data_IF_848699271565
#
_entry.id   IF_848699271565
#
_cell.length_a   1.000
_cell.length_b   1.000
_cell.length_c   1.000
_cell.angle_alpha   90.00
_cell.angle_beta   90.00
_cell.angle_gamma   90.00
#
_symmetry.space_group_name_H-M   'P 1'
#
loop_
_entity.id
_entity.type
_entity.pdbx_description
1 polymer ?
#
# COMPACT_ATOMS: atom_id res chain seq x y z
N UNK A 1 10.25 1.02 -8.65
CA UNK A 1 8.87 0.31 -8.39
C UNK A 1 9.43 -0.54 -7.59
N UNK A 2 9.87 -0.75 -6.79
CA UNK A 2 10.91 -1.85 -6.41
C UNK A 2 9.67 -3.38 -5.25
N UNK A 3 8.78 -4.07 -5.76
CA UNK A 3 8.30 -5.15 -5.83
C UNK A 3 9.17 -5.88 -4.53
N UNK A 4 9.21 -5.65 -3.19
CA UNK A 4 10.35 -6.57 -2.45
C UNK A 4 8.92 -7.37 -2.08
N UNK A 5 8.96 -8.40 -2.72
CA UNK A 5 8.51 -10.26 -2.22
C UNK A 5 9.28 -10.33 -1.08
N UNK A 6 8.77 -10.18 0.05
CA UNK A 6 9.79 -10.65 1.02
C UNK A 6 8.13 -11.15 2.34
N UNK A 7 7.85 -12.96 2.44
CA UNK A 7 6.82 -13.59 2.63
C UNK A 7 6.19 -13.91 1.36
N UNK A 8 6.27 -15.08 0.82
CA UNK A 8 5.28 -15.89 -0.13
C UNK A 8 4.60 -15.21 -0.93
N UNK A 9 3.45 -14.46 0.24
CA UNK A 9 2.07 -14.77 -0.18
C UNK A 9 1.13 -12.84 0.23
N UNK A 10 2.23 -11.92 0.40
CA UNK A 10 2.73 -10.50 0.45
C UNK A 10 3.19 -9.29 -0.44
N UNK A 11 2.27 -8.69 -0.84
CA UNK A 11 2.59 -7.64 -1.82
C UNK A 11 2.85 -6.25 -1.10
N UNK A 12 3.93 -5.22 -0.89
CA UNK A 12 4.44 -4.31 -0.38
C UNK A 12 4.44 -3.43 -1.64
N UNK A 13 3.65 -2.21 -1.49
CA UNK A 13 3.52 -1.37 -2.41
C UNK A 13 3.77 -0.03 -1.89
N UNK A 14 4.53 1.04 -2.14
CA UNK A 14 4.93 2.38 -1.68
C UNK A 14 4.44 3.40 -2.23
N UNK A 15 3.89 4.37 -1.51
CA UNK A 15 3.79 5.72 -2.41
C UNK A 15 3.44 7.19 -1.93
N UNK A 16 4.49 7.78 -2.41
CA UNK A 16 5.42 9.16 -2.39
C UNK A 16 3.92 10.31 -2.47
N UNK A 17 3.00 10.53 -0.81
CA UNK A 17 2.56 11.65 -1.22
C UNK A 17 3.04 12.82 -1.17
N UNK A 18 2.66 13.66 -2.25
CA UNK A 18 3.01 14.87 -2.45
C UNK A 18 3.14 16.31 -1.00
N UNK A 19 2.00 16.05 -0.36
CA UNK A 19 1.47 16.97 0.61
C UNK A 19 2.08 16.20 1.89
N UNK A 20 1.06 15.36 2.51
CA UNK A 20 1.01 14.66 4.01
C UNK A 20 0.64 13.43 3.67
N UNK A 21 1.34 12.63 4.57
CA UNK A 21 0.67 11.10 4.64
C UNK A 21 0.05 11.11 5.99
N UNK A 22 -1.36 11.09 5.50
CA UNK A 22 -2.17 10.88 6.61
C UNK A 22 -2.26 9.53 6.76
N UNK A 23 -2.34 8.97 8.02
CA UNK A 23 -2.49 6.94 7.87
C UNK A 23 -4.07 6.68 7.35
N UNK A 24 -5.31 7.55 7.48
CA UNK A 24 -6.49 7.47 6.71
C UNK A 24 -6.27 7.84 5.61
N UNK A 25 -5.58 8.90 4.79
CA UNK A 25 -5.72 9.33 3.93
C UNK A 25 -5.36 7.88 2.63
N UNK A 26 -3.92 7.52 3.39
CA UNK A 26 -3.05 6.50 3.21
C UNK A 26 -3.76 5.03 3.03
N UNK A 27 -4.52 4.78 3.99
CA UNK A 27 -5.20 3.37 3.64
C UNK A 27 -6.60 3.36 2.83
N UNK A 28 -7.22 4.72 2.69
CA UNK A 28 -8.14 4.82 1.52
C UNK A 28 -7.18 4.41 0.18
N UNK A 29 -6.36 4.95 0.22
CA UNK A 29 -5.48 4.65 -1.34
C UNK A 29 -4.66 3.53 -1.44
N UNK A 30 -4.53 2.55 0.05
CA UNK A 30 -4.13 1.09 0.05
C UNK A 30 -5.32 0.55 -0.37
N UNK A 31 -6.64 0.77 0.01
CA UNK A 31 -7.51 0.01 -0.48
C UNK A 31 -8.65 0.24 -1.92
N UNK A 32 -8.40 1.27 -2.26
CA UNK A 32 -8.55 1.84 -3.73
C UNK A 32 -8.07 1.07 -4.47
N UNK A 33 -6.21 1.17 -4.45
CA UNK A 33 -5.62 -0.12 -5.01
C UNK A 33 -5.93 -1.16 -4.99
N UNK A 34 -5.75 -1.58 -3.83
CA UNK A 34 -6.37 -3.24 -3.50
C UNK A 34 -7.59 -3.95 -4.75
N UNK A 35 -8.39 -2.94 -4.83
CA UNK A 35 -9.11 -3.11 -5.80
C UNK A 35 -8.63 -3.42 -7.06
N UNK A 36 -7.93 -2.50 -7.27
CA UNK A 36 -7.53 -2.18 -8.77
C UNK A 36 -6.38 -3.40 -9.33
N UNK A 37 -5.40 -4.02 -7.93
CA UNK A 37 -4.43 -4.37 -8.03
C UNK A 37 -5.20 -6.24 -7.72
N UNK A 38 -6.41 -6.36 -7.15
CA UNK A 38 -7.28 -7.48 -7.14
C UNK A 38 -7.59 -8.36 -8.25
N UNK A 39 -8.04 -6.86 -8.90
CA UNK A 39 -8.15 -7.94 -10.80
C UNK A 39 -6.77 -7.85 -11.58
N UNK A 40 -5.46 -7.95 -10.75
CA UNK A 40 -4.09 -8.33 -11.52
C UNK A 40 -3.73 -9.50 -11.36
N UNK A 41 -3.93 -9.26 -9.55
CA UNK A 41 -3.32 -10.26 -8.21
C UNK A 41 -4.50 -10.69 -8.16
N UNK A 42 -5.36 -11.93 -8.56
CA UNK A 42 -5.85 -12.44 -8.69
C UNK A 42 -6.03 -12.99 -6.56
N UNK A 43 -6.55 -12.64 -5.70
CA UNK A 43 -6.03 -13.50 -4.54
C UNK A 43 -5.77 -11.84 -3.51
N UNK A 44 -5.06 -10.51 -3.83
CA UNK A 44 -4.33 -10.01 -2.52
C UNK A 44 -5.41 -9.16 -2.28
N UNK A 45 -5.39 -9.15 -0.92
CA UNK A 45 -6.52 -8.70 -0.04
C UNK A 45 -5.67 -7.51 0.90
N UNK A 46 -6.16 -6.19 1.12
CA UNK A 46 -5.38 -5.32 1.89
C UNK A 46 -5.88 -5.42 3.89
N UNK A 47 -4.02 -5.76 3.93
CA UNK A 47 -3.55 -5.99 5.35
C UNK A 47 -3.56 -4.69 5.98
N UNK A 48 -2.51 -3.89 5.85
CA UNK A 48 -2.13 -3.02 6.84
C UNK A 48 -1.39 -2.11 5.47
N UNK A 49 -1.95 -0.41 6.24
CA UNK A 49 -0.56 0.63 5.70
C UNK A 49 -0.96 1.66 6.80
N UNK A 50 0.83 1.95 6.47
CA UNK A 50 1.54 3.12 7.37
C UNK A 50 1.86 4.37 6.71
N UNK A 51 2.36 5.48 7.30
CA UNK A 51 2.84 6.43 6.84
C UNK A 51 4.34 6.15 7.83
N UNK A 52 5.27 6.40 6.52
CA UNK A 52 6.59 6.68 7.05
C UNK A 52 6.81 8.60 6.69
N UNK A 53 6.91 9.06 7.86
CA UNK A 53 7.30 10.43 8.39
C UNK A 53 5.75 11.50 7.69
N UNK A 54 5.82 12.59 7.34
CA UNK A 54 4.21 13.17 7.91
C UNK A 54 4.46 14.25 6.62
N UNK A 55 5.30 15.48 6.89
CA UNK A 55 5.14 16.16 5.71
C UNK A 55 6.29 15.64 4.05
N UNK A 56 5.63 15.39 3.23
CA UNK A 56 6.24 14.43 1.60
C UNK A 56 6.51 13.10 1.94
N UNK A 57 5.92 12.55 3.08
CA UNK A 57 5.88 11.03 3.63
C UNK A 57 5.80 9.85 2.91
N UNK A 58 5.95 8.87 2.97
CA UNK A 58 5.74 7.35 2.07
C UNK A 58 4.85 7.07 2.81
N UNK A 59 3.28 6.50 1.86
CA UNK A 59 2.65 5.74 2.10
C UNK A 59 3.34 3.77 1.77
N UNK A 60 2.82 3.48 2.73
CA UNK A 60 3.46 1.91 2.13
C UNK A 60 1.52 1.33 2.81
N UNK A 61 1.33 0.15 1.50
CA UNK A 61 0.11 -0.48 1.93
C UNK A 61 0.79 -2.28 1.39
N UNK A 62 0.09 -2.53 2.71
CA UNK A 62 0.38 -4.24 2.53
C UNK A 62 -0.85 -4.80 2.02
N UNK A 63 -0.53 -5.94 1.04
CA UNK A 63 -1.82 -6.59 0.62
C UNK A 63 -1.40 -8.27 0.33
N UNK A 64 -1.81 -9.04 1.25
CA UNK A 64 -1.55 -10.28 1.68
C UNK A 64 -2.53 -11.40 0.56
N UNK A 65 -2.36 -12.50 -0.10
CA UNK A 65 -3.30 -13.10 -0.66
C UNK A 65 -4.20 -14.03 0.65
#
# INVERSE_FOLDING_TARGET
>A
MDIKATEENCLFTSNRVKTWCVNWTCKLGCLLNAKLYAGRYHHAKYKDSWCEGSRKGTCYCEFCK
#
